data_IF_844538721029
#
_entry.id   IF_844538721029
#
_cell.length_a   1.000
_cell.length_b   1.000
_cell.length_c   1.000
_cell.angle_alpha   90.00
_cell.angle_beta   90.00
_cell.angle_gamma   90.00
#
_symmetry.space_group_name_H-M   'P 1'
#
loop_
_entity.id
_entity.type
_entity.pdbx_description
1 polymer ?
#
# COMPACT_ATOMS: atom_id res chain seq x y z
N UNK A 1 -56.29 -39.04 31.76
CA UNK A 1 -55.29 -39.61 31.98
C UNK A 1 -54.36 -39.18 30.56
N UNK A 2 -54.24 -40.13 29.40
CA UNK A 2 -54.06 -39.85 28.14
C UNK A 2 -53.47 -38.51 27.69
N UNK A 3 -54.31 -37.30 27.89
CA UNK A 3 -54.12 -36.06 27.77
C UNK A 3 -52.54 -34.98 28.69
N UNK A 4 -52.77 -35.67 29.58
CA UNK A 4 -51.69 -35.13 30.86
C UNK A 4 -50.29 -36.19 30.47
N UNK A 5 -50.02 -37.47 29.39
CA UNK A 5 -49.37 -37.78 29.16
C UNK A 5 -48.54 -37.52 28.24
N UNK A 6 -49.62 -37.10 27.24
CA UNK A 6 -49.11 -36.38 25.60
C UNK A 6 -48.58 -34.74 26.18
N UNK A 7 -49.40 -34.38 26.74
CA UNK A 7 -48.34 -33.17 27.44
C UNK A 7 -47.16 -32.75 27.71
N UNK A 8 -47.32 -33.88 29.00
CA UNK A 8 -45.91 -34.27 29.42
C UNK A 8 -44.51 -34.59 28.54
N UNK A 9 -45.16 -35.60 27.56
CA UNK A 9 -44.19 -35.87 26.88
C UNK A 9 -43.61 -34.97 25.54
N UNK A 10 -44.70 -33.70 25.21
CA UNK A 10 -44.30 -32.56 24.35
C UNK A 10 -43.44 -31.63 25.61
N UNK A 11 -43.60 -31.48 26.76
CA UNK A 11 -42.97 -30.57 27.24
C UNK A 11 -41.57 -31.50 27.87
N UNK A 12 -40.98 -32.77 27.45
CA UNK A 12 -39.80 -33.19 27.41
C UNK A 12 -39.57 -33.26 26.13
N UNK A 13 -39.87 -32.67 25.11
CA UNK A 13 -40.02 -32.93 23.63
C UNK A 13 -38.91 -31.46 23.28
N UNK A 14 -40.14 -30.25 23.71
CA UNK A 14 -39.79 -29.27 23.88
C UNK A 14 -38.32 -28.86 24.82
N UNK A 15 -38.12 -29.23 25.66
CA UNK A 15 -37.39 -29.17 26.85
C UNK A 15 -36.19 -30.24 26.34
N UNK A 16 -36.14 -31.20 25.54
CA UNK A 16 -34.92 -31.48 24.64
C UNK A 16 -34.62 -30.86 23.73
N UNK A 17 -34.92 -30.19 23.00
CA UNK A 17 -35.22 -29.15 21.81
C UNK A 17 -34.24 -27.85 22.23
N UNK A 18 -34.81 -27.70 23.59
CA UNK A 18 -33.93 -26.30 24.15
C UNK A 18 -32.37 -26.41 24.58
N UNK A 19 -32.27 -27.62 24.63
CA UNK A 19 -31.01 -28.37 25.40
C UNK A 19 -30.40 -28.50 24.42
N UNK A 20 -30.56 -28.90 23.10
CA UNK A 20 -29.79 -29.44 21.64
C UNK A 20 -30.00 -27.93 21.32
N UNK A 21 -30.54 -27.01 21.19
CA UNK A 21 -30.01 -25.99 20.76
C UNK A 21 -29.17 -24.82 21.49
N UNK A 22 -29.79 -24.97 22.75
CA UNK A 22 -28.36 -24.56 23.78
C UNK A 22 -26.67 -25.24 23.53
N UNK A 23 -26.52 -26.58 23.61
CA UNK A 23 -25.43 -27.57 23.07
C UNK A 23 -24.87 -26.81 21.77
N UNK A 24 -25.71 -26.40 20.56
CA UNK A 24 -25.66 -26.42 18.86
C UNK A 24 -25.16 -24.46 19.25
N UNK A 25 -26.01 -23.45 19.80
CA UNK A 25 -24.75 -22.52 20.52
C UNK A 25 -23.68 -22.36 20.76
N UNK A 26 -23.33 -23.66 21.25
CA UNK A 26 -22.01 -23.47 22.56
C UNK A 26 -21.07 -23.92 21.74
N UNK A 27 -21.10 -24.89 20.62
CA UNK A 27 -20.78 -25.23 19.32
C UNK A 27 -19.76 -24.24 18.49
N UNK A 28 -21.41 -23.52 18.22
CA UNK A 28 -21.21 -22.33 17.15
C UNK A 28 -20.00 -21.34 17.80
N UNK A 29 -20.39 -20.92 19.22
CA UNK A 29 -19.73 -20.17 19.86
C UNK A 29 -17.94 -20.42 19.97
N UNK A 30 -17.83 -21.40 20.18
CA UNK A 30 -16.47 -22.45 20.09
C UNK A 30 -15.76 -22.29 19.01
N UNK A 31 -17.06 -22.62 17.86
CA UNK A 31 -16.24 -22.34 16.51
C UNK A 31 -15.64 -21.23 15.62
N UNK A 32 -16.45 -20.05 16.00
CA UNK A 32 -16.49 -18.66 15.57
C UNK A 32 -15.22 -18.24 16.64
N UNK A 33 -15.01 -18.60 17.82
CA UNK A 33 -13.64 -18.72 18.47
C UNK A 33 -12.58 -19.08 18.05
N UNK A 34 -12.19 -20.59 17.74
CA UNK A 34 -11.88 -21.32 17.28
C UNK A 34 -11.07 -20.82 15.93
N UNK A 35 -12.08 -20.20 14.34
CA UNK A 35 -11.68 -20.04 13.36
C UNK A 35 -11.21 -17.95 13.67
N UNK A 36 -11.77 -17.46 14.48
CA UNK A 36 -10.83 -16.13 14.85
C UNK A 36 -9.90 -16.21 15.54
N UNK A 37 -9.07 -17.21 15.96
CA UNK A 37 -8.13 -17.63 16.74
C UNK A 37 -7.23 -18.06 15.61
N UNK A 38 -7.63 -19.38 14.48
CA UNK A 38 -6.90 -19.65 13.98
C UNK A 38 -6.38 -18.69 12.95
N UNK A 39 -7.16 -17.15 12.45
CA UNK A 39 -6.80 -16.26 11.59
C UNK A 39 -5.74 -15.40 11.98
N UNK A 40 -6.32 -15.22 13.54
CA UNK A 40 -5.41 -14.66 14.27
C UNK A 40 -3.91 -14.93 14.28
N UNK A 41 -3.74 -16.29 14.29
CA UNK A 41 -2.18 -17.13 14.17
C UNK A 41 -1.61 -17.11 13.02
N UNK A 42 -2.77 -17.23 11.85
CA UNK A 42 -2.02 -17.10 10.72
C UNK A 42 -1.43 -15.40 10.30
N UNK A 43 -2.16 -14.39 10.79
CA UNK A 43 -1.96 -13.01 10.34
C UNK A 43 -0.45 -12.71 11.73
N UNK A 44 -0.53 -13.50 12.59
CA UNK A 44 0.78 -13.29 13.36
C UNK A 44 1.92 -13.80 12.56
N UNK A 45 1.64 -14.97 11.98
CA UNK A 45 2.52 -15.87 11.52
C UNK A 45 3.39 -15.04 10.08
N UNK A 46 2.29 -14.14 9.17
CA UNK A 46 2.68 -13.05 8.18
C UNK A 46 3.28 -12.25 8.65
N UNK A 47 2.95 -11.51 10.10
CA UNK A 47 3.29 -10.37 10.59
C UNK A 47 4.91 -11.01 10.69
N UNK A 48 5.18 -11.89 11.33
CA UNK A 48 6.66 -12.31 11.79
C UNK A 48 7.88 -12.77 10.14
N UNK A 49 6.32 -13.26 9.59
CA UNK A 49 7.62 -13.77 8.10
C UNK A 49 7.79 -11.83 7.28
N UNK A 50 7.15 -10.82 7.48
CA UNK A 50 7.37 -9.40 7.09
C UNK A 50 8.60 -9.16 7.82
N UNK A 51 8.10 -9.03 9.03
CA UNK A 51 9.40 -8.73 10.02
C UNK A 51 10.75 -8.82 9.89
N UNK A 52 10.81 -9.93 9.47
CA UNK A 52 12.06 -11.18 9.26
C UNK A 52 12.72 -10.24 7.70
N UNK A 53 11.55 -10.45 7.17
CA UNK A 53 12.01 -10.12 5.55
C UNK A 53 12.64 -8.55 5.69
N UNK A 54 11.78 -7.89 6.16
CA UNK A 54 12.20 -6.36 6.27
C UNK A 54 13.67 -6.02 6.88
N UNK A 55 14.00 -6.87 7.94
CA UNK A 55 14.92 -6.94 8.62
C UNK A 55 16.01 -7.45 7.74
N UNK A 56 16.18 -8.30 6.64
CA UNK A 56 17.05 -8.64 5.86
C UNK A 56 17.07 -7.42 4.62
N UNK A 57 15.81 -7.24 4.34
CA UNK A 57 16.17 -6.10 3.05
C UNK A 57 16.89 -5.02 3.93
N UNK A 58 16.77 -4.74 4.97
CA UNK A 58 17.37 -3.31 6.03
C UNK A 58 18.92 -4.00 5.99
N UNK A 59 19.08 -4.70 5.93
CA UNK A 59 20.74 -5.28 6.30
C UNK A 59 21.37 -5.15 4.76
N UNK A 60 20.17 -5.54 3.99
CA UNK A 60 21.01 -5.35 2.33
C UNK A 60 21.34 -3.73 1.81
N UNK A 61 20.33 -3.13 2.50
CA UNK A 61 20.39 -1.26 2.09
C UNK A 61 21.52 -0.75 2.46
N UNK A 62 22.09 -1.07 4.30
CA UNK A 62 22.73 -0.70 4.94
C UNK A 62 24.02 -1.20 4.05
N UNK A 63 23.86 -2.59 3.72
CA UNK A 63 25.20 -3.19 2.96
C UNK A 63 25.90 -2.09 1.81
N UNK A 64 24.54 -1.92 0.95
CA UNK A 64 24.74 -1.19 -0.17
C UNK A 64 25.22 0.05 -0.29
N UNK A 65 24.71 0.97 1.14
CA UNK A 65 25.16 2.08 1.84
C UNK A 65 26.52 2.26 1.87
N UNK A 66 26.66 1.17 2.59
CA UNK A 66 28.68 1.41 3.20
C UNK A 66 29.27 1.21 1.86
N UNK A 67 29.11 0.07 0.82
CA UNK A 67 29.84 -0.07 -0.48
C UNK A 67 29.50 1.59 -1.27
N UNK A 68 28.69 2.52 -1.42
CA UNK A 68 28.86 3.35 -1.64
C UNK A 68 29.68 4.55 -0.98
N UNK A 69 29.21 4.48 0.39
CA UNK A 69 30.03 5.19 1.04
C UNK A 69 31.74 4.91 1.35
N UNK A 70 32.19 3.65 0.99
CA UNK A 70 33.89 3.34 0.57
C UNK A 70 34.24 3.84 -0.30
N UNK A 71 33.46 3.39 -1.75
CA UNK A 71 33.80 3.85 -3.42
C UNK A 71 33.85 5.84 -3.18
N UNK A 72 32.81 6.62 -2.90
CA UNK A 72 33.09 8.29 -2.00
C UNK A 72 34.39 8.13 -1.34
N UNK A 73 34.27 7.56 -0.52
CA UNK A 73 36.26 7.38 0.66
C UNK A 73 37.13 7.30 -0.23
N UNK A 74 36.79 6.20 -1.26
CA UNK A 74 37.94 6.48 -1.68
C UNK A 74 38.64 7.15 -3.07
N UNK A 75 37.75 7.98 -3.11
CA UNK A 75 38.30 9.17 -4.29
C UNK A 75 38.87 10.57 -3.73
N UNK A 76 40.73 10.85 -3.83
CA UNK A 76 40.99 12.02 -3.44
C UNK A 76 40.44 13.04 -4.22
N UNK A 77 40.52 14.17 -3.40
CA UNK A 77 40.28 15.66 -3.60
C UNK A 77 41.47 15.94 -4.75
N UNK A 78 40.98 15.91 -5.73
CA UNK A 78 42.38 16.80 -7.05
C UNK A 78 41.41 18.25 -6.50
N UNK A 79 41.42 19.10 -6.02
CA UNK A 79 42.28 20.41 -6.31
C UNK A 79 43.41 20.74 -6.74
N UNK A 80 43.76 20.94 -8.00
CA UNK A 80 45.13 21.87 -8.18
C UNK A 80 44.87 22.26 -9.85
N UNK A 81 44.71 23.42 -9.68
CA UNK A 81 45.16 24.61 -10.37
C UNK A 81 46.07 24.59 -10.98
N UNK A 82 46.61 25.00 -12.48
CA UNK A 82 47.80 24.82 -12.59
C UNK A 82 47.46 25.47 -14.01
N UNK A 83 47.81 26.68 -14.92
CA UNK A 83 48.57 27.18 -16.63
C UNK A 83 47.74 27.65 -17.02
N UNK A 84 47.62 29.22 -16.78
CA UNK A 84 46.60 30.67 -17.68
C UNK A 84 47.82 30.10 -19.24
N UNK A 85 47.49 31.27 -20.40
CA UNK A 85 46.60 31.54 -21.38
C UNK A 85 47.29 31.00 -22.43
N UNK A 86 46.97 31.74 -23.83
CA UNK A 86 47.30 31.70 -25.10
C UNK A 86 47.24 30.73 -26.46
N UNK A 87 46.22 30.94 -27.72
CA UNK A 87 45.66 31.81 -28.12
C UNK A 87 44.41 31.25 -28.79
N UNK A 88 43.52 32.04 -29.02
CA UNK A 88 42.64 32.15 -30.63
C UNK A 88 42.11 31.02 -31.52
N UNK A 89 41.11 30.80 -31.56
CA UNK A 89 39.44 31.46 -31.81
C UNK A 89 38.02 31.19 -31.74
N UNK A 90 37.68 31.69 -30.89
CA UNK A 90 35.98 30.97 -30.70
C UNK A 90 35.28 31.37 -31.87
N UNK A 91 33.88 31.11 -32.35
CA UNK A 91 33.00 30.47 -31.37
C UNK A 91 32.39 29.24 -32.07
N UNK A 92 31.72 28.25 -31.24
CA UNK A 92 30.37 28.40 -31.08
C UNK A 92 29.60 26.94 -31.72
N UNK A 93 28.55 26.52 -31.64
CA UNK A 93 28.40 25.28 -31.15
C UNK A 93 27.22 24.69 -31.87
N UNK A 94 27.47 23.70 -32.97
CA UNK A 94 26.37 22.82 -33.01
C UNK A 94 26.32 21.32 -33.49
N UNK A 95 26.21 20.47 -32.69
CA UNK A 95 26.74 18.46 -32.58
C UNK A 95 25.52 18.29 -31.73
N UNK A 96 24.46 18.14 -32.24
CA UNK A 96 23.40 17.50 -31.38
C UNK A 96 23.87 15.87 -31.23
N UNK A 97 24.26 15.23 -30.42
CA UNK A 97 23.72 13.17 -30.82
C UNK A 97 22.51 13.14 -30.01
N UNK A 98 21.48 12.25 -30.47
CA UNK A 98 20.53 11.76 -30.29
C UNK A 98 20.81 10.90 -28.75
N UNK A 99 19.65 11.18 -28.27
CA UNK A 99 19.46 9.82 -26.39
C UNK A 99 18.75 8.71 -27.06
N UNK A 100 19.73 7.84 -27.16
CA UNK A 100 19.57 6.31 -27.06
C UNK A 100 18.36 6.18 -25.82
N UNK A 101 16.91 5.68 -26.25
CA UNK A 101 16.24 5.02 -24.85
C UNK A 101 17.15 4.02 -23.97
N UNK A 102 17.02 4.50 -22.73
CA UNK A 102 17.02 3.55 -21.53
C UNK A 102 15.79 3.44 -20.96
N UNK A 103 15.28 2.99 -21.01
CA UNK A 103 14.30 2.46 -20.25
C UNK A 103 14.65 1.40 -18.95
N UNK A 104 14.95 2.81 -17.92
CA UNK A 104 14.80 1.94 -16.79
C UNK A 104 13.36 2.92 -16.25
N UNK A 105 12.52 1.92 -15.39
CA UNK A 105 11.58 2.76 -14.80
C UNK A 105 12.15 3.01 -13.74
N UNK A 106 12.87 4.12 -13.10
CA UNK A 106 13.31 4.64 -11.78
C UNK A 106 12.34 5.02 -11.07
N UNK A 107 12.01 3.86 -10.40
CA UNK A 107 10.23 4.34 -9.06
C UNK A 107 11.55 5.15 -8.22
N UNK A 108 12.24 6.69 -8.62
CA UNK A 108 12.09 7.14 -8.15
C UNK A 108 10.95 8.27 -7.29
N UNK A 109 11.42 8.24 -6.41
CA UNK A 109 10.64 9.05 -5.58
C UNK A 109 11.03 10.77 -5.83
N UNK A 110 10.97 11.56 -7.19
CA UNK A 110 11.33 12.40 -7.78
C UNK A 110 10.11 13.14 -8.20
N UNK A 111 9.50 13.31 -6.72
CA UNK A 111 8.12 14.40 -6.73
C UNK A 111 8.52 16.17 -7.02
N UNK A 112 8.96 16.24 -8.44
CA UNK A 112 9.06 17.22 -9.40
C UNK A 112 7.76 17.94 -8.70
N UNK A 113 7.76 19.17 -8.21
CA UNK A 113 6.09 19.83 -8.36
C UNK A 113 5.96 20.68 -9.17
N UNK A 114 6.31 19.95 -10.78
CA UNK A 114 5.65 20.10 -12.16
C UNK A 114 4.18 19.67 -11.78
N UNK A 115 3.42 20.52 -11.50
CA UNK A 115 1.93 21.04 -11.82
C UNK A 115 1.09 19.08 -11.76
N UNK A 116 1.01 19.05 -10.45
CA UNK A 116 0.36 18.56 -10.25
C UNK A 116 -1.51 18.02 -10.41
N UNK A 117 -2.54 17.74 -11.00
CA UNK A 117 -3.53 18.43 -11.36
C UNK A 117 -4.09 18.03 -9.86
N UNK A 118 -4.80 19.68 -9.64
CA UNK A 118 -5.06 19.35 -8.01
C UNK A 118 -6.40 18.28 -7.82
N UNK A 119 -6.13 17.91 -5.98
CA UNK A 119 -6.97 17.58 -5.83
C UNK A 119 -8.59 17.57 -5.99
N UNK A 120 -8.70 18.76 -6.45
CA UNK A 120 -10.32 19.37 -7.10
C UNK A 120 -10.57 18.73 -8.43
N UNK A 121 -9.54 18.76 -9.24
CA UNK A 121 -9.68 17.67 -10.78
C UNK A 121 -10.08 15.95 -10.35
N UNK A 122 -9.38 15.31 -9.27
CA UNK A 122 -9.78 13.94 -9.34
C UNK A 122 -11.65 13.86 -9.12
N UNK A 123 -11.70 14.87 -8.05
CA UNK A 123 -13.45 14.62 -7.74
C UNK A 123 -14.08 15.36 -8.56
N UNK A 124 -13.51 16.25 -10.08
CA UNK A 124 -14.84 16.73 -11.03
C UNK A 124 -14.62 15.38 -11.52
N UNK A 125 -13.43 14.61 -12.11
CA UNK A 125 -13.46 13.65 -13.19
C UNK A 125 -14.28 12.44 -12.85
N UNK A 126 -14.21 12.11 -10.98
CA UNK A 126 -15.05 10.95 -10.48
C UNK A 126 -16.86 11.42 -10.25
N UNK A 127 -16.91 12.95 -10.49
CA UNK A 127 -18.34 13.45 -10.86
C UNK A 127 -18.83 13.52 -11.97
N UNK A 128 -18.44 13.06 -13.01
CA UNK A 128 -18.47 12.57 -14.38
C UNK A 128 -18.49 11.29 -15.07
N UNK A 129 -18.39 10.40 -13.83
CA UNK A 129 -18.92 9.42 -13.88
C UNK A 129 -17.56 8.50 -14.20
N UNK A 130 -16.77 8.72 -14.58
CA UNK A 130 -15.03 8.69 -14.96
C UNK A 130 -14.39 6.92 -13.54
N UNK A 131 -13.90 6.39 -14.37
CA UNK A 131 -13.46 5.17 -13.62
C UNK A 131 -12.31 5.80 -13.27
N UNK A 132 -11.57 4.79 -11.66
CA UNK A 132 -10.64 4.98 -11.28
C UNK A 132 -9.23 5.28 -11.96
N UNK A 133 -9.28 4.18 -13.28
CA UNK A 133 -7.88 3.96 -13.95
C UNK A 133 -7.95 4.90 -14.81
N UNK A 134 -8.99 5.31 -15.24
CA UNK A 134 -9.40 6.51 -16.15
C UNK A 134 -8.59 7.97 -15.86
N UNK A 135 -9.44 8.23 -14.70
CA UNK A 135 -9.09 9.22 -13.61
C UNK A 135 -7.53 9.52 -13.37
N UNK A 136 -7.00 8.27 -12.74
CA UNK A 136 -5.44 8.11 -12.85
C UNK A 136 -4.49 7.91 -13.70
N UNK A 137 -5.30 7.98 -14.83
CA UNK A 137 -4.25 8.02 -16.66
C UNK A 137 -4.37 9.59 -16.92
N UNK A 138 -5.29 9.93 -16.43
CA UNK A 138 -5.61 11.43 -16.50
C UNK A 138 -5.09 13.08 -15.61
N UNK A 139 -5.01 12.15 -14.67
CA UNK A 139 -4.51 12.84 -13.75
C UNK A 139 -3.04 12.81 -13.21
N UNK A 140 -2.44 11.84 -14.15
CA UNK A 140 -1.13 10.99 -13.30
C UNK A 140 -0.71 10.63 -11.78
N UNK A 141 -2.07 10.45 -11.12
CA UNK A 141 -2.16 9.62 -9.77
C UNK A 141 -2.10 8.59 -10.03
N UNK A 142 -1.43 7.58 -8.83
CA UNK A 142 -1.84 6.35 -9.06
C UNK A 142 -3.02 5.70 -8.85
N UNK A 143 -3.74 4.53 -8.60
CA UNK A 143 -4.59 4.19 -8.97
C UNK A 143 -5.15 4.37 -6.89
N UNK A 144 -4.49 4.08 -6.79
CA UNK A 144 -4.65 4.18 -5.03
C UNK A 144 -4.53 5.43 -4.30
N UNK A 145 -3.81 6.47 -4.88
CA UNK A 145 -4.32 7.80 -4.57
C UNK A 145 -5.39 8.47 -5.23
N UNK A 146 -6.02 8.11 -6.29
CA UNK A 146 -7.41 8.35 -6.34
C UNK A 146 -7.98 7.87 -5.51
N UNK A 147 -8.35 7.09 -5.39
CA UNK A 147 -9.10 5.69 -4.63
C UNK A 147 -9.21 7.03 -3.13
N UNK A 148 -8.24 7.38 -2.27
CA UNK A 148 -7.77 7.45 -1.38
C UNK A 148 -8.36 9.57 -1.51
N UNK A 149 -7.74 9.98 -2.13
CA UNK A 149 -8.78 11.27 -2.77
C UNK A 149 -10.12 11.12 -2.64
N UNK A 150 -11.17 10.23 -2.93
CA UNK A 150 -12.19 10.25 -3.11
C UNK A 150 -12.85 9.65 -1.85
N UNK A 151 -12.09 8.85 -1.43
CA UNK A 151 -12.35 8.08 0.65
C UNK A 151 -12.42 9.69 0.96
N UNK A 152 -11.33 10.43 0.77
CA UNK A 152 -11.39 11.61 2.35
C UNK A 152 -12.58 12.49 1.78
N UNK A 153 -12.80 12.87 0.43
CA UNK A 153 -13.58 13.65 -0.15
C UNK A 153 -15.21 13.17 0.50
N UNK A 154 -15.69 11.94 0.43
CA UNK A 154 -16.45 11.32 1.30
C UNK A 154 -16.83 11.84 2.45
N UNK A 155 -15.80 11.41 3.36
CA UNK A 155 -15.75 11.24 4.46
C UNK A 155 -15.76 13.22 5.05
N UNK A 156 -15.52 13.86 4.20
CA UNK A 156 -15.37 15.20 4.83
C UNK A 156 -17.13 15.96 4.29
N UNK A 157 -18.02 15.01 2.99
CA UNK A 157 -19.03 15.36 2.91
C UNK A 157 -20.34 14.66 4.21
N UNK A 158 -19.73 13.67 4.66
CA UNK A 158 -20.58 13.09 5.30
C UNK A 158 -20.44 13.73 6.90
N UNK A 159 -19.21 14.31 7.31
CA UNK A 159 -19.37 15.22 8.25
C UNK A 159 -19.78 16.24 8.23
N UNK A 160 -19.84 16.94 7.49
CA UNK A 160 -20.25 18.44 6.93
C UNK A 160 -22.02 18.61 7.03
N UNK A 161 -22.93 17.37 6.69
CA UNK A 161 -23.82 17.16 7.29
C UNK A 161 -25.00 16.73 8.23
#
# INVERSE_FOLDING_TARGET
MAELMVLFQALLLVAGWLLFLRAQAELRAQAARQSLTGELEALRQTLDALLVRLIEESERAEARIQQLQRLVTMTPPAQSQHGEPERTNAPQPDAKPTPMETLNPDFGYNSTEQERPTAGAVVQLARLGLSVAEIARQTGYAPGEVELILNLKRRHLEEAE
#
